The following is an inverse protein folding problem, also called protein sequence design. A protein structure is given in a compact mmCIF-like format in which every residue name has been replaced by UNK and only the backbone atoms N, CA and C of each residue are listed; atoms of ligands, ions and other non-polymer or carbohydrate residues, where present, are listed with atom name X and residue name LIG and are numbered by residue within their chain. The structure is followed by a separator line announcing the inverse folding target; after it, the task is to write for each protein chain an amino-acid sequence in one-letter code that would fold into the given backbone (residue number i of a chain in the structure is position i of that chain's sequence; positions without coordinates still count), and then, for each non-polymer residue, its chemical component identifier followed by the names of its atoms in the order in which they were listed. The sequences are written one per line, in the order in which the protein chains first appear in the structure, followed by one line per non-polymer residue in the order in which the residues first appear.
data_IF_072006306320
#
_entry.id   IF_072006306320
#
_cell.length_a   1.000
_cell.length_b   1.000
_cell.length_c   1.000
_cell.angle_alpha   90.00
_cell.angle_beta   90.00
_cell.angle_gamma   90.00
#
_symmetry.space_group_name_H-M   'P 1'
#
loop_
_entity.id
_entity.type
_entity.pdbx_description
1 polymer ?
#
# COMPACT_ATOMS: atom_id res chain seq x y z
N UNK A 1 26.30 11.11 9.45
CA UNK A 1 27.63 10.81 8.82
C UNK A 1 28.15 12.04 7.81
N UNK A 2 27.06 13.25 8.08
CA UNK A 2 27.67 14.62 7.68
C UNK A 2 28.19 15.14 9.24
N UNK A 3 29.15 16.01 8.85
CA UNK A 3 30.12 16.57 9.80
C UNK A 3 29.40 18.10 10.44
N UNK A 4 28.85 18.29 11.37
CA UNK A 4 27.96 19.03 11.88
C UNK A 4 26.71 19.05 11.76
N UNK A 5 26.20 18.25 11.32
CA UNK A 5 24.78 17.84 10.92
C UNK A 5 23.84 18.09 11.95
N UNK A 6 24.56 16.85 13.59
CA UNK A 6 23.97 16.90 14.65
C UNK A 6 23.91 18.02 15.17
N UNK A 7 24.99 19.10 15.43
CA UNK A 7 25.05 19.78 16.09
C UNK A 7 23.82 21.28 15.71
N UNK A 8 23.63 20.74 14.39
CA UNK A 8 22.21 22.04 13.34
C UNK A 8 21.44 20.99 13.57
N UNK A 9 20.87 19.93 14.00
CA UNK A 9 19.88 19.37 14.28
C UNK A 9 19.46 19.78 15.51
N UNK A 10 20.01 19.61 16.81
CA UNK A 10 20.20 19.99 18.28
C UNK A 10 19.66 21.83 18.09
N UNK A 11 20.26 22.81 17.30
CA UNK A 11 20.09 23.73 17.39
C UNK A 11 18.62 24.22 16.45
N UNK A 12 17.91 23.69 16.35
CA UNK A 12 16.44 23.39 15.03
C UNK A 12 17.27 24.00 13.67
N UNK A 13 18.30 23.63 13.30
CA UNK A 13 18.92 24.44 12.16
C UNK A 13 18.08 23.73 10.70
N UNK A 14 17.97 22.46 11.55
CA UNK A 14 17.84 21.25 10.19
C UNK A 14 16.72 20.45 10.62
N UNK A 15 15.16 20.31 9.28
CA UNK A 15 13.97 20.12 9.74
C UNK A 15 13.67 18.40 8.87
N UNK A 16 13.35 17.56 9.11
CA UNK A 16 12.69 16.17 8.60
C UNK A 16 11.33 16.61 8.08
N UNK A 17 11.50 15.95 7.34
CA UNK A 17 10.00 15.74 6.79
C UNK A 17 9.72 14.33 5.51
N UNK A 18 9.21 13.77 5.69
CA UNK A 18 8.15 12.74 4.40
C UNK A 18 8.06 13.69 2.92
N UNK A 19 7.31 12.79 2.11
CA UNK A 19 7.34 13.53 1.02
C UNK A 19 6.37 15.20 1.28
N UNK A 20 5.24 14.43 1.66
CA UNK A 20 4.10 15.57 2.29
C UNK A 20 4.35 16.49 2.93
N UNK A 21 5.92 16.38 3.76
CA UNK A 21 6.11 17.64 4.56
C UNK A 21 6.71 18.32 3.99
N UNK A 22 7.41 18.18 3.04
CA UNK A 22 8.44 18.79 1.40
C UNK A 22 7.34 19.77 0.96
N UNK A 23 6.68 18.79 0.25
CA UNK A 23 5.37 19.71 -0.46
C UNK A 23 4.43 20.83 0.31
N UNK A 24 4.59 20.74 1.37
CA UNK A 24 3.85 21.75 2.50
C UNK A 24 4.79 22.72 2.67
N UNK A 25 5.67 22.76 3.00
CA UNK A 25 6.97 23.19 3.10
C UNK A 25 7.27 24.29 1.90
N UNK A 26 7.21 23.63 0.93
CA UNK A 26 7.34 24.65 -0.52
C UNK A 26 6.37 25.23 -1.00
N UNK A 27 5.23 24.74 -0.67
CA UNK A 27 3.35 25.56 -1.26
C UNK A 27 3.42 26.32 -0.18
N UNK A 28 4.15 26.26 1.09
CA UNK A 28 3.62 27.48 1.96
C UNK A 28 5.22 28.10 1.56
N UNK A 29 6.29 27.91 1.12
CA UNK A 29 7.45 28.66 0.73
C UNK A 29 8.20 28.76 2.48
N UNK A 30 8.56 27.97 3.42
CA UNK A 30 9.09 27.23 4.68
C UNK A 30 8.20 27.91 5.63
N UNK A 31 6.85 28.34 5.52
CA UNK A 31 5.86 28.93 6.39
C UNK A 31 5.64 27.46 7.66
N UNK A 32 5.31 26.77 6.88
CA UNK A 32 4.51 25.41 7.59
C UNK A 32 5.28 24.21 7.70
N UNK A 33 5.73 23.49 8.80
CA UNK A 33 5.97 22.39 9.00
C UNK A 33 5.61 21.28 9.27
N UNK A 34 4.91 20.59 8.52
CA UNK A 34 3.66 19.87 9.75
C UNK A 34 3.89 17.68 8.79
N UNK A 35 3.04 17.42 9.05
CA UNK A 35 3.20 15.91 8.39
C UNK A 35 1.31 15.44 8.62
N UNK A 36 0.77 14.61 8.11
CA UNK A 36 -0.35 14.23 8.83
C UNK A 36 -0.34 12.62 9.47
N UNK A 37 -1.41 12.30 10.63
CA UNK A 37 -0.94 11.24 11.10
C UNK A 37 -0.72 10.20 10.23
N UNK A 38 -1.51 9.66 8.88
CA UNK A 38 -0.94 8.33 8.08
C UNK A 38 0.41 8.97 7.75
N UNK A 39 0.95 9.47 7.31
CA UNK A 39 2.36 9.57 6.91
C UNK A 39 3.38 9.23 7.92
N UNK A 40 3.21 10.30 9.11
CA UNK A 40 3.97 9.74 10.30
C UNK A 40 4.14 8.74 10.69
N UNK A 41 3.20 7.80 10.83
CA UNK A 41 3.06 5.96 11.29
C UNK A 41 3.92 5.08 10.89
N UNK A 42 4.03 5.87 9.08
CA UNK A 42 4.83 4.98 8.60
C UNK A 42 6.76 5.03 8.57
N UNK A 43 6.88 5.97 9.56
CA UNK A 43 8.17 6.42 9.76
C UNK A 43 9.33 5.94 10.89
N UNK A 44 8.57 5.02 11.46
CA UNK A 44 9.01 4.24 12.35
C UNK A 44 9.19 4.85 13.57
N UNK A 45 9.28 6.31 14.22
CA UNK A 45 9.49 6.82 14.77
C UNK A 45 8.12 7.45 15.85
N UNK A 46 7.12 7.36 15.16
CA UNK A 46 5.84 7.78 15.34
C UNK A 46 4.83 6.45 16.16
N UNK A 47 4.59 6.73 17.78
CA UNK A 47 4.18 5.63 18.06
C UNK A 47 1.97 5.42 18.42
N UNK A 48 1.79 5.12 17.55
CA UNK A 48 -0.01 4.82 16.95
C UNK A 48 -0.56 4.40 17.77
N UNK A 49 -0.16 4.36 18.86
CA UNK A 49 -1.25 4.58 20.27
C UNK A 49 -1.01 5.28 21.02
N UNK A 50 -0.41 6.34 20.95
CA UNK A 50 -0.33 7.59 21.91
C UNK A 50 -0.53 8.60 20.97
N UNK A 51 -0.37 8.56 19.51
CA UNK A 51 -0.56 9.46 18.62
C UNK A 51 0.14 10.37 18.91
N UNK A 52 1.68 9.77 19.19
CA UNK A 52 2.91 10.94 19.22
C UNK A 52 4.14 10.63 18.68
N UNK A 53 4.70 11.33 18.53
CA UNK A 53 6.63 10.65 18.11
C UNK A 53 7.09 10.00 19.58
N UNK A 54 7.85 9.10 19.30
CA UNK A 54 7.95 7.74 20.12
C UNK A 54 9.84 8.47 20.69
N UNK A 55 9.37 9.13 21.70
CA UNK A 55 10.84 9.51 22.66
C UNK A 55 11.77 8.15 22.98
N UNK A 56 11.06 7.15 23.34
CA UNK A 56 11.94 6.12 23.16
C UNK A 56 12.68 5.58 21.98
N UNK A 57 12.04 5.66 21.00
CA UNK A 57 12.53 5.23 19.66
C UNK A 57 13.33 6.92 19.00
N UNK A 58 12.76 7.95 19.16
CA UNK A 58 13.89 8.82 19.04
C UNK A 58 15.08 8.75 19.79
N UNK A 59 15.41 8.54 20.94
CA UNK A 59 16.42 8.14 21.89
C UNK A 59 17.53 7.40 21.35
N UNK A 60 16.57 6.03 20.83
CA UNK A 60 17.48 4.70 20.37
C UNK A 60 17.93 4.85 19.01
N UNK A 61 17.22 5.59 18.20
CA UNK A 61 17.93 6.13 17.02
C UNK A 61 18.93 7.51 16.79
N UNK A 62 18.74 8.25 18.16
CA UNK A 62 19.82 9.08 18.54
C UNK A 62 19.48 10.61 17.42
N UNK A 63 17.61 10.67 17.00
CA UNK A 63 17.49 11.26 16.52
C UNK A 63 17.14 12.72 17.61
N UNK A 64 17.21 13.88 16.89
CA UNK A 64 16.68 15.41 17.16
C UNK A 64 15.33 15.40 17.54
N UNK A 65 14.36 15.14 18.42
CA UNK A 65 13.19 16.06 18.11
C UNK A 65 12.42 17.27 17.61
N UNK A 66 13.58 18.31 17.76
CA UNK A 66 13.55 19.41 17.42
C UNK A 66 13.63 19.37 15.81
N UNK A 67 13.70 18.79 15.09
CA UNK A 67 13.84 18.21 13.46
C UNK A 67 12.19 17.81 12.96
N UNK A 68 11.57 17.20 13.98
CA UNK A 68 10.24 16.56 13.58
C UNK A 68 9.25 17.98 13.48
N UNK A 69 8.56 17.15 12.41
CA UNK A 69 7.33 18.57 11.83
C UNK A 69 5.89 18.02 13.23
N UNK A 70 5.23 19.12 12.88
CA UNK A 70 3.75 19.07 13.93
C UNK A 70 3.07 18.21 13.16
N UNK A 71 2.43 17.41 13.67
CA UNK A 71 1.21 16.31 13.72
C UNK A 71 0.27 16.40 13.78
N UNK A 72 -0.61 16.39 12.40
CA UNK A 72 -1.83 17.30 12.49
C UNK A 72 -3.07 15.94 11.61
N UNK A 73 -4.38 16.58 11.75
CA UNK A 73 -5.19 15.62 10.98
C UNK A 73 -5.03 15.55 9.08
N UNK A 74 -5.72 14.56 8.54
CA UNK A 74 -5.63 14.19 7.55
C UNK A 74 -6.62 15.39 6.31
N UNK A 75 -7.08 15.45 7.06
CA UNK A 75 -8.15 17.17 6.47
C UNK A 75 -8.17 18.21 7.71
N UNK A 76 -7.61 19.05 6.85
CA UNK A 76 -7.31 20.40 7.84
C UNK A 76 -6.43 21.54 7.11
N UNK A 77 -6.98 22.45 7.33
CA UNK A 77 -6.10 23.83 7.03
C UNK A 77 -5.10 24.16 7.60
N UNK A 78 -3.85 23.47 6.63
CA UNK A 78 -2.07 23.15 7.20
C UNK A 78 -1.97 24.84 6.98
N UNK A 79 -2.29 25.53 5.70
CA UNK A 79 -1.62 26.67 5.32
C UNK A 79 -2.14 27.24 3.84
N UNK A 80 -1.98 28.63 3.16
CA UNK A 80 -2.30 28.61 2.00
C UNK A 80 -0.82 28.77 0.41
N UNK A 81 -1.06 28.32 0.23
CA UNK A 81 0.31 28.64 -1.12
C UNK A 81 0.18 29.63 -1.49
N UNK A 82 1.41 30.15 -2.09
CA UNK A 82 1.87 31.50 -2.60
C UNK A 82 2.44 31.07 -4.13
N UNK A 83 1.41 30.46 -5.05
CA UNK A 83 1.89 30.20 -6.19
C UNK A 83 2.15 31.69 -7.11
N UNK A 84 2.95 32.18 -7.61
CA UNK A 84 3.00 33.29 -8.94
C UNK A 84 3.62 34.33 -7.83
N UNK A 85 3.73 34.08 -6.40
CA UNK A 85 4.85 35.21 -5.79
C UNK A 85 3.81 36.26 -5.17
N UNK A 86 4.54 37.58 -5.37
CA UNK A 86 3.91 38.57 -4.95
C UNK A 86 2.29 39.24 -5.52
N UNK A 87 1.14 39.33 -5.07
CA UNK A 87 0.04 38.89 -5.69
C UNK A 87 -0.13 37.18 -6.33
N UNK A 88 0.31 36.21 -6.20
CA UNK A 88 0.05 35.57 -6.81
C UNK A 88 -1.54 34.40 -5.87
N UNK A 89 -1.68 33.19 -6.64
CA UNK A 89 -3.17 33.07 -6.05
C UNK A 89 -2.63 32.17 -4.64
N UNK A 90 -3.34 32.40 -3.42
CA UNK A 90 -3.59 31.97 -2.09
C UNK A 90 -4.81 30.96 -1.92
N UNK A 91 -4.10 29.27 -2.41
CA UNK A 91 -5.18 28.34 -2.55
C UNK A 91 -4.54 27.44 -0.66
N UNK A 92 -5.66 27.10 -0.21
CA UNK A 92 -5.92 26.52 0.87
C UNK A 92 -4.97 25.32 0.63
N UNK A 93 -3.94 24.98 1.70
CA UNK A 93 -3.55 23.49 1.46
C UNK A 93 -4.63 22.79 2.90
N UNK A 94 -5.25 22.05 2.40
CA UNK A 94 -6.19 21.19 3.17
C UNK A 94 -6.48 19.86 3.33
N UNK A 95 -5.67 19.00 2.89
CA UNK A 95 -5.19 17.59 2.55
C UNK A 95 -4.45 17.07 2.28
N UNK A 96 -3.58 16.42 3.27
CA UNK A 96 -2.31 15.46 3.28
C UNK A 96 -2.96 14.15 3.69
N UNK A 97 -2.37 13.05 3.05
CA UNK A 97 -2.34 11.47 3.43
C UNK A 97 -1.22 10.67 2.85
N UNK A 98 -0.72 9.62 3.79
CA UNK A 98 -0.30 8.49 2.50
C UNK A 98 -1.31 7.99 1.64
N UNK A 99 -0.16 7.74 0.51
CA UNK A 99 -1.04 7.09 -0.41
C UNK A 99 -1.89 6.54 -0.55
N UNK A 100 -1.69 5.26 0.47
CA UNK A 100 -2.22 4.09 0.32
C UNK A 100 -3.14 4.55 1.36
N UNK A 101 -3.44 5.45 2.29
CA UNK A 101 -4.46 5.68 2.92
C UNK A 101 -5.34 6.46 2.41
N UNK A 102 -4.90 7.35 1.13
CA UNK A 102 -5.06 8.12 0.18
C UNK A 102 -6.55 7.65 -0.94
N UNK A 103 -5.60 6.29 -1.13
CA UNK A 103 -6.36 5.28 -1.78
C UNK A 103 -8.15 4.56 -1.12
N UNK A 104 -7.34 4.45 0.05
CA UNK A 104 -8.17 3.75 1.17
C UNK A 104 -9.77 4.48 1.54
N UNK A 105 -9.37 6.17 1.53
CA UNK A 105 -10.18 6.80 1.70
C UNK A 105 -10.85 7.38 0.17
N UNK A 106 -10.24 7.51 -0.86
CA UNK A 106 -10.82 7.41 -1.84
C UNK A 106 -11.59 6.30 -2.08
N UNK A 107 -11.70 5.06 -2.27
CA UNK A 107 -12.62 3.77 -2.05
C UNK A 107 -14.03 4.46 -1.30
N UNK A 108 -13.87 4.97 -0.58
CA UNK A 108 -14.94 5.08 0.45
C UNK A 108 -14.86 4.01 1.76
N UNK A 109 -13.80 3.74 1.74
CA UNK A 109 -13.18 2.72 2.79
C UNK A 109 -13.06 3.53 4.18
N UNK A 110 -13.63 4.29 4.75
CA UNK A 110 -14.18 5.10 5.54
C UNK A 110 -14.29 4.24 7.18
N UNK A 111 -14.94 2.93 7.26
CA UNK A 111 -15.42 2.31 8.75
C UNK A 111 -15.01 1.01 8.56
N UNK A 112 -15.00 0.74 9.83
CA UNK A 112 -14.82 -0.77 10.09
C UNK A 112 -15.06 -2.33 9.23
N UNK A 113 -14.31 -3.14 8.84
CA UNK A 113 -14.62 -3.57 7.66
C UNK A 113 -14.86 -3.74 6.40
N UNK A 114 -14.23 -2.46 6.16
CA UNK A 114 -14.47 -2.19 4.39
C UNK A 114 -12.90 -1.97 4.49
N UNK A 115 -12.73 -2.70 3.15
CA UNK A 115 -11.08 -2.82 2.66
C UNK A 115 -11.05 -2.28 1.06
N UNK A 116 -9.84 -2.21 0.89
CA UNK A 116 -9.20 -2.13 -1.06
C UNK A 116 -7.92 -2.68 -0.99
N UNK A 117 -7.45 -2.96 -2.26
CA UNK A 117 -6.63 -3.77 -2.34
C UNK A 117 -6.00 -3.02 -4.00
N UNK A 118 -4.96 -2.26 -3.98
CA UNK A 118 -4.55 -1.76 -5.43
C UNK A 118 -3.52 -2.50 -5.89
N UNK A 119 -3.61 -2.79 -7.22
CA UNK A 119 -2.88 -3.91 -8.08
C UNK A 119 -2.21 -3.06 -8.84
N UNK A 120 -0.74 -3.18 -8.69
CA UNK A 120 -0.04 -2.41 -9.06
C UNK A 120 1.42 -3.33 -9.37
N UNK A 121 2.53 -3.12 -9.52
CA UNK A 121 3.78 -3.82 -9.51
C UNK A 121 3.64 -4.79 -8.58
N UNK A 122 3.23 -4.34 -6.99
CA UNK A 122 2.52 -5.75 -6.10
C UNK A 122 0.99 -5.46 -5.89
N UNK A 123 0.37 -5.67 -4.78
CA UNK A 123 -1.21 -5.53 -4.22
C UNK A 123 -0.61 -4.72 -2.82
N UNK A 124 -1.03 -3.60 -2.70
CA UNK A 124 -0.66 -3.18 -1.74
C UNK A 124 -2.74 -3.39 -0.91
N UNK A 125 -2.82 -4.11 0.29
CA UNK A 125 -4.38 -4.03 0.96
C UNK A 125 -4.51 -3.62 2.31
N UNK A 126 -5.67 -2.51 2.48
CA UNK A 126 -6.31 -2.02 3.57
C UNK A 126 -7.21 -2.55 4.24
N UNK A 127 -7.24 -2.71 5.76
CA UNK A 127 -9.17 -3.18 6.12
C UNK A 127 -8.56 -1.73 7.07
N UNK A 128 -9.51 -1.14 6.96
CA UNK A 128 -10.17 -0.23 7.76
C UNK A 128 -10.27 -0.81 9.18
N UNK A 129 -10.10 -0.75 10.23
CA UNK A 129 -10.16 -1.13 11.62
C UNK A 129 -11.16 -0.44 12.66
N UNK A 130 -11.29 0.86 12.07
CA UNK A 130 -11.76 2.14 13.00
C UNK A 130 -11.15 2.60 14.63
N UNK A 131 -11.52 2.63 15.54
CA UNK A 131 -10.76 2.96 16.49
C UNK A 131 -9.49 2.06 17.46
N UNK A 132 -9.84 0.66 16.81
CA UNK A 132 -9.19 -0.64 17.05
C UNK A 132 -7.96 -0.86 16.54
N UNK A 133 -6.63 0.01 16.76
CA UNK A 133 -5.30 -0.93 16.82
C UNK A 133 -5.16 -2.00 17.00
N UNK A 134 -5.48 -2.73 15.46
CA UNK A 134 -5.48 -4.43 16.28
C UNK A 134 -3.58 -4.67 15.75
N UNK A 135 -3.34 -5.98 16.65
CA UNK A 135 -2.10 -6.07 16.94
C UNK A 135 -2.31 -7.52 15.96
N UNK A 136 -1.72 -7.49 14.80
CA UNK A 136 -1.51 -8.78 14.21
C UNK A 136 -1.29 -9.82 14.45
N UNK A 137 -1.66 -11.29 14.23
CA UNK A 137 -1.26 -12.64 14.80
C UNK A 137 -0.73 -13.05 13.39
N UNK A 138 -0.68 -12.85 12.43
CA UNK A 138 -0.77 -13.74 11.17
C UNK A 138 0.39 -12.90 10.07
N UNK A 139 1.05 -11.74 10.58
CA UNK A 139 2.07 -10.71 10.26
C UNK A 139 1.84 -9.87 9.35
N UNK A 140 0.71 -8.91 9.75
CA UNK A 140 0.14 -8.21 8.99
C UNK A 140 0.67 -6.91 9.87
N UNK A 141 0.57 -5.34 8.88
CA UNK A 141 1.13 -3.81 9.83
C UNK A 141 -0.27 -3.41 10.42
N UNK A 142 -0.03 -2.99 11.40
CA UNK A 142 -1.03 -1.70 12.13
C UNK A 142 -0.30 -0.92 11.38
N UNK A 143 -1.50 0.14 10.88
CA UNK A 143 -1.14 1.39 10.59
C UNK A 143 -2.03 2.45 10.94
N UNK A 144 -2.20 3.77 10.65
CA UNK A 144 -3.17 5.04 10.77
C UNK A 144 -4.36 5.08 9.46
N UNK A 145 -4.97 5.41 9.39
CA UNK A 145 -5.92 5.80 8.42
C UNK A 145 -6.41 6.78 8.50
N UNK A 146 -7.60 7.25 8.44
CA UNK A 146 -9.08 8.22 8.08
C UNK A 146 -9.85 7.84 8.91
N UNK A 147 -10.81 8.08 9.24
CA UNK A 147 -12.83 8.14 9.20
C UNK A 147 -13.01 9.43 7.98
N UNK A 148 -14.17 9.75 7.89
CA UNK A 148 -14.90 10.32 6.86
C UNK A 148 -14.87 12.04 7.25
N UNK A 149 -14.19 12.53 8.52
CA UNK A 149 -13.96 13.67 8.86
C UNK A 149 -12.40 13.96 8.66
N UNK A 150 -11.51 12.72 8.71
CA UNK A 150 -10.23 12.95 8.18
C UNK A 150 -9.71 12.81 9.72
N UNK A 151 -9.86 12.49 10.55
CA UNK A 151 -9.38 12.24 12.13
C UNK A 151 -8.86 10.88 11.90
N UNK A 152 -7.56 10.74 12.53
CA UNK A 152 -6.42 9.53 12.41
C UNK A 152 -7.44 8.11 13.18
N UNK A 153 -7.93 7.08 12.51
CA UNK A 153 -8.26 6.03 13.23
C UNK A 153 -7.40 4.56 12.36
N UNK A 154 -7.57 3.61 12.66
CA UNK A 154 -6.55 1.84 12.46
C UNK A 154 -6.78 1.65 11.09
N UNK A 155 -5.84 0.84 10.67
CA UNK A 155 -6.44 0.04 9.62
C UNK A 155 -5.05 -1.24 9.66
N UNK A 156 -5.30 -2.65 9.81
CA UNK A 156 -4.54 -3.70 9.18
C UNK A 156 -4.18 -3.30 7.40
N UNK A 157 -2.64 -3.58 7.82
CA UNK A 157 -2.09 -3.51 5.75
C UNK A 157 -1.45 -4.78 5.53
N UNK A 158 -1.24 -5.46 4.55
CA UNK A 158 -1.10 -6.52 4.09
C UNK A 158 -0.60 -6.33 2.59
N UNK A 159 0.79 -6.55 2.03
CA UNK A 159 1.75 -6.41 0.98
C UNK A 159 2.00 -7.85 0.00
N UNK A 160 1.35 -8.03 -1.01
CA UNK A 160 1.96 -8.58 -1.57
C UNK A 160 3.33 -7.95 -2.53
N UNK A 161 4.29 -8.63 -2.99
CA UNK A 161 5.31 -7.74 -3.07
C UNK A 161 5.33 -7.59 -4.91
N UNK A 162 4.82 -9.33 -5.17
CA UNK A 162 5.28 -9.67 -6.56
C UNK A 162 3.14 -9.52 -7.34
N UNK A 163 2.98 -8.47 -8.12
CA UNK A 163 1.45 -8.86 -8.70
C UNK A 163 1.73 -8.81 -10.11
N UNK A 164 1.76 -7.28 -10.46
CA UNK A 164 1.56 -6.75 -12.03
C UNK A 164 3.15 -7.41 -12.31
N UNK A 165 4.38 -7.00 -11.73
CA UNK A 165 5.40 -7.53 -11.61
C UNK A 165 5.74 -8.85 -12.43
N UNK A 166 4.92 -9.33 -12.63
CA UNK A 166 5.14 -10.98 -12.45
C UNK A 166 4.48 -10.76 -14.16
N UNK A 167 3.26 -10.42 -14.45
CA UNK A 167 2.90 -10.41 -16.02
C UNK A 167 4.33 -9.34 -17.08
N UNK A 168 4.88 -8.27 -16.48
CA UNK A 168 5.55 -7.66 -16.92
C UNK A 168 6.91 -8.69 -17.17
N UNK A 169 7.65 -9.58 -16.10
CA UNK A 169 8.24 -10.68 -15.86
C UNK A 169 8.35 -11.50 -17.47
N UNK A 170 6.84 -11.85 -17.56
CA UNK A 170 6.26 -12.88 -18.71
C UNK A 170 6.42 -12.05 -20.08
N UNK A 171 6.84 -10.54 -19.87
CA UNK A 171 6.43 -9.73 -21.50
C UNK A 171 7.98 -9.81 -21.60
N UNK A 172 8.70 -9.10 -20.50
CA UNK A 172 10.07 -8.47 -20.69
C UNK A 172 11.12 -9.65 -20.83
N UNK A 173 11.25 -10.97 -19.73
CA UNK A 173 12.33 -11.85 -20.09
C UNK A 173 11.90 -13.15 -20.44
N UNK A 174 10.41 -13.62 -20.47
CA UNK A 174 10.07 -14.81 -21.05
C UNK A 174 9.74 -14.42 -22.07
N UNK A 175 9.26 -13.03 -22.43
CA UNK A 175 8.78 -12.64 -24.15
C UNK A 175 7.36 -13.93 -24.66
N UNK A 176 7.09 -14.03 -23.71
CA UNK A 176 5.80 -15.06 -23.94
C UNK A 176 4.64 -14.55 -23.75
N UNK A 177 4.42 -13.27 -23.61
CA UNK A 177 3.38 -12.11 -24.38
C UNK A 177 4.14 -10.75 -24.92
N UNK A 178 3.48 -10.20 -25.38
CA UNK A 178 3.49 -9.12 -26.08
C UNK A 178 3.49 -7.88 -25.35
N UNK A 179 2.09 -7.62 -24.83
CA UNK A 179 1.75 -7.11 -24.28
C UNK A 179 1.34 -7.70 -22.62
N UNK A 180 1.17 -6.74 -21.41
CA UNK A 180 0.19 -7.17 -20.62
C UNK A 180 -1.23 -7.35 -20.56
N UNK A 181 -1.95 -6.68 -21.61
CA UNK A 181 -3.42 -7.16 -21.76
C UNK A 181 -2.96 -8.28 -22.50
N UNK A 182 -2.34 -8.94 -23.28
CA UNK A 182 -2.78 -10.18 -24.16
C UNK A 182 -2.59 -11.34 -22.89
N UNK A 183 -2.23 -11.36 -21.59
CA UNK A 183 -2.14 -12.38 -20.47
C UNK A 183 -3.69 -12.44 -20.26
N UNK A 184 -4.86 -11.54 -20.20
CA UNK A 184 -6.19 -12.40 -20.49
C UNK A 184 -6.35 -12.94 -21.79
N UNK A 185 -6.11 -12.83 -22.26
CA UNK A 185 -6.66 -13.59 -23.94
C UNK A 185 -5.68 -14.93 -23.69
N UNK A 186 -4.91 -14.97 -23.57
CA UNK A 186 -3.88 -16.07 -23.36
C UNK A 186 -4.49 -17.10 -22.28
N UNK A 187 -4.96 -16.63 -20.78
CA UNK A 187 -5.41 -17.49 -19.74
C UNK A 187 -6.62 -18.00 -20.18
N UNK A 188 -7.58 -17.15 -20.73
CA UNK A 188 -8.78 -17.60 -21.56
C UNK A 188 -8.62 -18.66 -22.39
N UNK A 189 -7.44 -18.81 -23.04
CA UNK A 189 -7.61 -20.14 -24.14
C UNK A 189 -7.56 -21.59 -23.80
N UNK A 190 -7.14 -21.46 -22.40
CA UNK A 190 -7.34 -22.98 -22.07
C UNK A 190 -8.46 -22.89 -20.98
N UNK A 191 -8.67 -24.08 -20.27
CA UNK A 191 -10.01 -24.66 -19.74
C UNK A 191 -9.54 -23.77 -18.05
N UNK A 192 -8.14 -24.50 -17.53
CA UNK A 192 -7.24 -24.46 -16.18
C UNK A 192 -6.23 -24.23 -16.42
N UNK A 193 -5.29 -24.24 -15.36
CA UNK A 193 -3.69 -23.87 -15.39
C UNK A 193 -3.25 -25.55 -15.94
N UNK A 194 -3.94 -26.38 -16.37
CA UNK A 194 -3.24 -27.91 -16.32
C UNK A 194 -2.10 -27.96 -14.97
N UNK A 195 -2.52 -28.36 -14.11
CA UNK A 195 -1.88 -28.42 -12.64
C UNK A 195 -0.51 -27.46 -12.45
N UNK A 196 -0.54 -26.34 -13.37
CA UNK A 196 0.64 -25.61 -13.51
C UNK A 196 0.65 -24.78 -12.41
N UNK A 197 1.39 -24.38 -11.19
CA UNK A 197 1.79 -23.01 -10.18
C UNK A 197 2.62 -22.27 -10.93
N UNK A 198 2.95 -20.78 -10.42
CA UNK A 198 3.56 -19.92 -10.16
C UNK A 198 3.60 -19.61 -8.92
N UNK A 199 4.59 -19.80 -8.73
CA UNK A 199 5.23 -18.38 -6.90
C UNK A 199 6.25 -17.67 -7.25
N UNK A 200 5.37 -16.40 -7.61
CA UNK A 200 6.05 -15.27 -8.03
C UNK A 200 7.32 -14.31 -6.99
N UNK A 201 7.98 -15.38 -6.11
CA UNK A 201 8.41 -14.58 -5.13
C UNK A 201 10.10 -14.66 -5.72
N UNK A 202 10.14 -13.29 -6.65
CA UNK A 202 11.07 -12.48 -7.40
C UNK A 202 12.25 -11.79 -6.30
N UNK A 203 11.27 -10.99 -5.26
CA UNK A 203 12.32 -10.57 -4.21
C UNK A 203 11.85 -10.75 -3.27
N UNK A 204 11.45 -12.58 -2.57
CA UNK A 204 10.72 -12.90 -1.79
C UNK A 204 9.37 -12.96 -1.39
N UNK A 205 8.82 -13.32 -0.48
CA UNK A 205 7.29 -13.02 -0.15
C UNK A 205 6.99 -12.34 0.88
N UNK A 206 5.83 -11.57 0.56
CA UNK A 206 5.25 -10.73 1.59
C UNK A 206 4.56 -10.67 2.60
N UNK A 207 3.44 -10.30 3.31
CA UNK A 207 2.46 -10.83 4.28
C UNK A 207 1.91 -11.96 3.51
N UNK A 208 1.55 -12.79 4.00
CA UNK A 208 1.93 -13.17 5.97
C UNK A 208 3.19 -13.39 5.94
N UNK A 209 3.64 -14.61 4.73
CA UNK A 209 4.76 -15.17 5.30
C UNK A 209 6.11 -14.34 5.65
N UNK A 210 6.52 -13.16 4.36
CA UNK A 210 7.54 -12.00 5.43
C UNK A 210 9.16 -13.27 4.92
N UNK A 211 9.09 -14.16 3.91
CA UNK A 211 9.81 -14.29 3.71
C UNK A 211 11.17 -13.79 2.64
N UNK A 212 12.01 -13.23 2.72
CA UNK A 212 12.89 -12.69 2.06
C UNK A 212 13.65 -13.59 1.15
N UNK A 213 13.54 -14.48 1.39
CA UNK A 213 15.01 -15.60 1.02
C UNK A 213 13.84 -16.56 -0.30
N UNK A 214 12.72 -16.64 -0.44
CA UNK A 214 12.06 -17.32 -1.01
C UNK A 214 12.37 -16.91 -2.25
N UNK A 215 12.30 -17.60 -3.27
CA UNK A 215 12.82 -17.06 -5.05
C UNK A 215 11.31 -17.86 -6.31
N UNK A 216 11.12 -17.28 -6.41
CA UNK A 216 10.00 -17.65 -7.96
C UNK A 216 10.39 -19.04 -8.37
N UNK A 217 9.44 -19.67 -8.41
CA UNK A 217 9.31 -20.87 -9.12
C UNK A 217 8.12 -21.32 -9.89
N UNK A 218 8.09 -22.55 -10.84
CA UNK A 218 7.18 -23.08 -11.31
C UNK A 218 6.78 -24.52 -11.10
N UNK A 219 5.66 -24.70 -10.78
CA UNK A 219 5.28 -26.09 -10.44
C UNK A 219 4.68 -26.96 -11.61
N UNK A 220 4.47 -28.05 -11.52
CA UNK A 220 3.81 -29.10 -12.43
C UNK A 220 3.48 -28.96 -13.78
N UNK A 221 4.81 -28.46 -14.25
CA UNK A 221 4.87 -28.85 -15.68
C UNK A 221 4.93 -30.20 -16.16
N UNK A 222 3.96 -30.59 -17.14
CA UNK A 222 4.62 -31.37 -18.33
C UNK A 222 4.39 -31.43 -19.67
N UNK A 223 4.78 -32.33 -20.41
CA UNK A 223 4.33 -32.50 -21.86
C UNK A 223 2.78 -31.49 -22.54
N UNK A 224 2.05 -31.52 -21.81
CA UNK A 224 0.50 -30.90 -22.32
C UNK A 224 0.86 -29.20 -22.01
N UNK A 225 1.89 -28.99 -20.85
CA UNK A 225 2.21 -27.87 -20.75
C UNK A 225 2.55 -26.51 -22.03
N UNK A 226 1.57 -25.81 -21.84
CA UNK A 226 1.78 -24.53 -22.71
C UNK A 226 2.19 -22.89 -22.38
N UNK A 227 2.61 -21.96 -23.26
CA UNK A 227 2.41 -20.90 -22.37
C UNK A 227 1.23 -20.57 -22.40
N UNK A 228 0.12 -20.77 -22.32
CA UNK A 228 -1.28 -20.09 -21.84
C UNK A 228 -1.19 -20.73 -20.53
N UNK A 229 -0.99 -21.98 -20.27
CA UNK A 229 -0.82 -22.07 -18.80
C UNK A 229 -0.37 -21.98 -17.96
N UNK A 230 1.35 -21.52 -18.36
CA UNK A 230 1.91 -20.50 -17.41
C UNK A 230 1.44 -18.86 -17.24
N UNK A 231 0.68 -18.61 -18.21
CA UNK A 231 0.32 -17.41 -18.47
C UNK A 231 -0.94 -17.03 -17.02
N UNK A 232 -2.07 -18.06 -17.46
CA UNK A 232 -3.04 -18.37 -16.93
C UNK A 232 -2.80 -18.58 -15.27
N UNK A 233 -1.42 -19.48 -14.96
CA UNK A 233 -1.17 -19.89 -13.27
C UNK A 233 -0.42 -18.68 -13.03
N UNK A 234 0.25 -17.51 -13.98
CA UNK A 234 0.92 -16.10 -13.25
C UNK A 234 -0.48 -15.38 -12.91
N UNK A 235 -1.21 -15.12 -13.35
CA UNK A 235 -2.82 -14.67 -13.26
C UNK A 235 -3.57 -15.06 -11.61
N UNK A 236 -3.50 -16.34 -11.93
CA UNK A 236 -4.05 -17.03 -10.37
C UNK A 236 -3.33 -16.99 -9.46
N UNK A 237 -1.75 -16.95 -9.31
CA UNK A 237 -1.11 -16.98 -8.08
C UNK A 237 -1.64 -15.53 -7.61
N UNK A 238 -1.47 -14.40 -8.60
CA UNK A 238 -1.95 -12.77 -8.18
C UNK A 238 -3.22 -13.15 -6.81
N UNK A 239 -4.26 -14.03 -7.27
CA UNK A 239 -5.37 -13.77 -6.62
C UNK A 239 -5.42 -14.84 -5.78
N UNK A 240 -4.68 -15.76 -5.79
CA UNK A 240 -4.10 -17.05 -4.54
C UNK A 240 -3.02 -16.27 -3.11
N UNK A 241 -2.02 -15.16 -3.57
CA UNK A 241 -1.37 -14.38 -2.64
C UNK A 241 -2.57 -13.32 -2.17
N UNK A 242 -3.26 -12.59 -2.43
CA UNK A 242 -4.77 -11.67 -2.42
C UNK A 242 -5.76 -12.33 -2.03
N UNK A 243 -6.17 -13.78 -1.71
CA UNK A 243 -6.46 -14.41 -0.91
C UNK A 243 -5.81 -14.88 0.84
N UNK A 244 -4.55 -15.42 0.68
CA UNK A 244 -4.31 -15.45 2.06
C UNK A 244 -4.15 -13.69 2.42
N UNK A 245 -3.65 -12.93 1.84
CA UNK A 245 -3.67 -12.07 2.65
C UNK A 245 -4.93 -11.89 3.05
N UNK A 246 -6.19 -11.70 2.66
CA UNK A 246 -7.79 -10.97 3.17
C UNK A 246 -7.95 -12.38 4.17
N UNK A 247 -7.54 -13.66 4.05
CA UNK A 247 -7.51 -14.70 5.56
C UNK A 247 -7.08 -14.30 6.45
N UNK A 248 -5.62 -14.00 6.31
CA UNK A 248 -5.10 -12.89 7.85
C UNK A 248 -6.04 -11.52 7.99
N UNK A 249 -6.00 -10.56 6.80
CA UNK A 249 -7.41 -9.56 7.43
C UNK A 249 -8.38 -10.07 8.14
N UNK A 250 -9.18 -11.11 8.02
CA UNK A 250 -10.05 -11.43 8.38
C UNK A 250 -10.25 -12.58 9.84
N UNK A 251 -9.39 -12.88 9.59
CA UNK A 251 -8.83 -13.64 11.01
C UNK A 251 -7.89 -12.59 11.73
N UNK A 252 -7.64 -11.99 12.15
CA UNK A 252 -7.23 -10.79 13.11
C UNK A 252 -8.06 -9.66 13.45
N UNK A 253 -8.94 -9.52 12.44
CA UNK A 253 -10.04 -8.12 12.48
C UNK A 253 -10.75 -9.06 13.47
N UNK A 254 -11.57 -9.85 13.09
CA UNK A 254 -12.95 -10.88 13.39
C UNK A 254 -13.94 -10.31 12.19
N UNK A 255 -13.47 -9.73 11.22
CA UNK A 255 -14.46 -9.02 10.78
C UNK A 255 -14.60 -9.54 8.98
N UNK A 256 -15.35 -10.37 8.72
CA UNK A 256 -15.95 -10.85 7.10
C UNK A 256 -16.60 -9.52 5.99
N UNK A 257 -15.43 -9.44 5.32
CA UNK A 257 -15.42 -8.95 4.15
C UNK A 257 -17.09 -9.31 3.39
N UNK A 258 -17.40 -8.22 3.46
CA UNK A 258 -18.82 -8.52 2.08
C UNK A 258 -18.05 -7.92 0.55
N UNK A 259 -17.44 -7.21 1.05
CA UNK A 259 -16.34 -6.03 -0.59
C UNK A 259 -15.12 -5.85 -0.73
N UNK A 260 -14.58 -6.39 -1.75
CA UNK A 260 -13.22 -5.85 -1.55
C UNK A 260 -13.35 -4.63 -2.54
N UNK A 261 -12.49 -3.42 -2.11
CA UNK A 261 -12.50 -2.36 -3.27
C UNK A 261 -11.16 -2.66 -4.27
N UNK A 262 -11.10 -2.23 -5.94
CA UNK A 262 -9.94 -2.50 -6.13
C UNK A 262 -9.80 -1.21 -7.44
N UNK A 263 -8.74 -1.16 -7.02
CA UNK A 263 -7.83 -0.26 -8.32
C UNK A 263 -6.27 -0.63 -9.41
N UNK A 264 -5.51 0.07 -9.29
CA UNK A 264 -4.70 0.03 -9.91
C UNK A 264 -4.88 -0.90 -11.59
N UNK A 265 -3.03 -0.70 -12.23
CA UNK A 265 -3.41 -1.01 -14.08
C UNK A 265 -3.95 -2.59 -14.13
N UNK A 266 -3.45 -3.78 -13.35
CA UNK A 266 -4.42 -4.84 -13.31
C UNK A 266 -5.29 -5.25 -13.35
N UNK A 267 -6.48 -4.23 -12.65
CA UNK A 267 -8.03 -4.24 -12.39
C UNK A 267 -8.73 -4.46 -13.96
N UNK A 268 -8.04 -4.05 -15.17
CA UNK A 268 -8.11 -3.72 -16.50
C UNK A 268 -8.34 -5.25 -16.87
N UNK A 269 -7.41 -6.35 -16.25
CA UNK A 269 -7.97 -8.01 -16.48
C UNK A 269 -9.30 -8.46 -16.13
N UNK A 270 -10.26 -8.89 -16.86
CA UNK A 270 -11.40 -9.25 -16.41
C UNK A 270 -11.31 -10.68 -15.97
N UNK A 271 -10.25 -11.82 -16.28
CA UNK A 271 -9.97 -13.14 -15.89
C UNK A 271 -9.58 -12.88 -14.73
N UNK A 272 -8.48 -12.02 -14.58
CA UNK A 272 -7.87 -11.85 -13.14
C UNK A 272 -9.00 -11.45 -11.81
N UNK A 273 -9.95 -10.55 -12.19
CA UNK A 273 -10.97 -10.02 -11.32
C UNK A 273 -11.80 -11.13 -11.13
N UNK A 274 -12.35 -11.96 -12.31
CA UNK A 274 -13.10 -12.65 -11.97
C UNK A 274 -12.79 -14.23 -11.35
N UNK A 275 -11.57 -14.27 -11.52
CA UNK A 275 -11.13 -15.59 -10.77
C UNK A 275 -10.90 -14.94 -8.54
N UNK A 276 -10.53 -13.97 -8.74
CA UNK A 276 -10.60 -13.55 -7.46
C UNK A 276 -11.79 -13.42 -6.88
N UNK A 277 -12.63 -13.07 -7.18
CA UNK A 277 -14.22 -12.62 -6.96
C UNK A 277 -14.68 -14.36 -6.62
N UNK A 278 -14.26 -15.29 -7.90
CA UNK A 278 -14.92 -16.84 -7.42
C UNK A 278 -14.35 -17.49 -6.50
N UNK A 279 -13.48 -17.14 -6.13
CA UNK A 279 -12.32 -17.61 -5.09
C UNK A 279 -12.70 -17.13 -3.44
N UNK A 280 -13.57 -16.29 -3.44
CA UNK A 280 -13.78 -15.65 -2.18
C UNK A 280 -15.39 -15.65 -1.67
N UNK A 281 -16.09 -15.74 -2.81
CA UNK A 281 -17.45 -15.66 -2.31
C UNK A 281 -17.73 -14.18 -2.10
N UNK A 282 -16.93 -13.00 -2.02
CA UNK A 282 -17.19 -11.62 -2.32
C UNK A 282 -17.06 -10.83 -3.42
N UNK A 283 -18.15 -9.71 -3.33
CA UNK A 283 -18.33 -9.01 -4.63
C UNK A 283 -17.10 -7.87 -4.88
N UNK A 284 -16.30 -8.10 -6.07
CA UNK A 284 -15.43 -6.87 -6.50
C UNK A 284 -16.41 -5.75 -7.21
N UNK A 285 -15.51 -4.89 -6.41
CA UNK A 285 -16.47 -3.14 -7.16
C UNK A 285 -14.89 -2.81 -7.68
N UNK A 286 -15.08 -2.70 -8.99
CA UNK A 286 -14.02 -1.64 -9.41
C UNK A 286 -14.58 -0.25 -9.39
N UNK A 287 -14.27 0.70 -9.08
CA UNK A 287 -14.33 2.20 -9.06
C UNK A 287 -13.49 2.28 -10.66
N UNK A 288 -14.46 3.06 -11.35
CA UNK A 288 -14.29 3.58 -12.83
C UNK A 288 -13.89 4.74 -12.34
#
# INVERSE_FOLDING_TARGET
NVEGAREKAERGELLFGTVDTWLVWKLTQGRVHVTDYTNASRTMLFNIHTKKWDDKMLELLNIPRSMLPEVRNSSEVYGKTNIGGKGGVRIPVAGIAGDQQAALYGHLCTRAGQAKNTYGTGCFMLLHTGDKAITSKNGLLTTIACNAKGEPEYALEGSVFIAGASIQWLRDELKIVHDSHDSEYFAQKVPDSNGVYVVPAFTGLGAPYWDPYARGAIFGLSRGSNRNHIVRATLESIAYQTRDVLEAMQSDSGQRLQYLRVDGGATNNNFLMQFQADRKSTRLNSSH
#
